data_IF_500942574858
#
_entry.id   IF_500942574858
#
_cell.length_a   1.000
_cell.length_b   1.000
_cell.length_c   1.000
_cell.angle_alpha   90.00
_cell.angle_beta   90.00
_cell.angle_gamma   90.00
#
_symmetry.space_group_name_H-M   'P 1'
#
loop_
_entity.id
_entity.type
_entity.pdbx_description
1 polymer ?
#
# COMPACT_ATOMS: atom_id res chain seq x y z
N UNK A 1 -2.12 -24.00 -1.68
CA UNK A 1 -2.61 -22.90 -1.27
C UNK A 1 -3.17 -23.35 0.03
N UNK A 2 -2.37 -23.10 1.13
CA UNK A 2 -2.72 -23.13 2.31
C UNK A 2 -3.82 -21.64 2.55
N UNK A 3 -5.08 -22.10 2.68
CA UNK A 3 -6.22 -21.42 3.43
C UNK A 3 -5.77 -20.01 4.75
N UNK A 4 -5.92 -19.02 4.49
CA UNK A 4 -5.45 -18.03 5.73
C UNK A 4 -6.10 -18.67 6.80
N UNK A 5 -7.37 -19.02 6.98
CA UNK A 5 -7.85 -19.51 7.79
C UNK A 5 -7.49 -20.62 8.91
N UNK A 6 -6.15 -21.51 8.23
CA UNK A 6 -5.55 -22.94 9.08
C UNK A 6 -4.23 -21.96 9.30
N UNK A 7 -3.66 -20.71 9.46
CA UNK A 7 -3.18 -19.94 9.93
C UNK A 7 -2.93 -19.64 11.47
N UNK A 8 -2.53 -20.63 11.99
CA UNK A 8 -2.04 -20.17 13.75
C UNK A 8 -1.55 -18.89 13.68
N UNK A 9 -2.77 -18.33 14.58
CA UNK A 9 -2.22 -16.83 14.87
C UNK A 9 -1.08 -16.75 16.11
N UNK A 10 -0.68 -17.50 16.90
CA UNK A 10 0.00 -17.67 17.89
C UNK A 10 1.62 -18.00 17.36
N UNK A 11 1.63 -18.85 15.98
CA UNK A 11 2.76 -19.43 15.58
C UNK A 11 3.58 -18.01 14.32
N UNK A 12 2.30 -17.41 14.19
CA UNK A 12 2.67 -16.35 13.04
C UNK A 12 2.92 -15.14 14.30
N UNK A 13 2.73 -15.26 15.23
CA UNK A 13 2.82 -13.91 15.95
C UNK A 13 4.44 -14.34 16.73
N UNK A 14 4.63 -14.98 17.53
CA UNK A 14 6.06 -15.86 16.94
C UNK A 14 6.88 -15.80 16.12
N UNK A 15 6.57 -16.37 15.03
CA UNK A 15 7.84 -15.79 13.92
C UNK A 15 7.87 -14.69 13.55
N UNK A 16 6.65 -13.73 14.34
CA UNK A 16 6.99 -12.08 13.63
C UNK A 16 7.80 -11.72 15.01
N UNK A 17 7.73 -11.86 15.72
CA UNK A 17 8.77 -11.38 17.22
C UNK A 17 9.75 -12.39 16.90
N UNK A 18 10.03 -13.24 16.18
CA UNK A 18 11.75 -13.75 16.05
C UNK A 18 12.34 -12.85 14.89
N UNK A 19 11.29 -12.65 14.14
CA UNK A 19 12.21 -11.65 12.67
C UNK A 19 12.13 -10.45 13.28
N UNK A 20 11.38 -10.00 13.78
CA UNK A 20 11.53 -8.24 14.80
C UNK A 20 12.89 -8.27 15.32
N UNK A 21 13.83 -9.29 16.06
CA UNK A 21 15.41 -8.90 16.08
C UNK A 21 15.86 -9.12 15.27
N UNK A 22 16.10 -9.71 14.10
CA UNK A 22 16.69 -9.87 13.05
C UNK A 22 16.11 -8.84 12.03
N UNK A 23 15.14 -8.23 11.77
CA UNK A 23 14.78 -7.36 10.47
C UNK A 23 14.61 -5.93 10.56
N UNK A 24 14.93 -4.68 10.13
CA UNK A 24 14.49 -3.53 10.24
C UNK A 24 13.02 -3.12 9.97
N UNK A 25 13.11 -4.20 9.07
CA UNK A 25 11.36 -3.91 8.45
C UNK A 25 11.03 -5.33 7.61
N UNK A 26 9.71 -6.08 8.46
CA UNK A 26 8.74 -6.81 8.24
C UNK A 26 7.77 -6.23 7.29
N UNK A 27 7.45 -6.54 5.82
CA UNK A 27 6.58 -6.31 5.26
C UNK A 27 5.28 -7.55 4.83
N UNK A 28 4.08 -6.93 5.92
CA UNK A 28 3.16 -8.35 5.33
C UNK A 28 2.41 -7.43 3.78
N UNK A 29 2.45 -8.56 2.88
CA UNK A 29 1.96 -8.60 2.11
C UNK A 29 0.38 -8.93 2.09
N UNK A 30 -0.28 -8.38 2.37
CA UNK A 30 -1.96 -8.95 2.83
C UNK A 30 -2.75 -8.94 1.11
N UNK A 31 -3.86 -9.71 1.36
CA UNK A 31 -4.56 -10.29 0.11
C UNK A 31 -5.87 -8.74 0.01
N UNK A 32 -6.08 -8.51 -1.07
CA UNK A 32 -6.85 -7.59 -1.64
C UNK A 32 -8.79 -8.06 -0.98
N UNK A 33 -9.15 -6.75 -0.54
CA UNK A 33 -10.51 -7.15 0.33
C UNK A 33 -10.25 -6.77 1.85
N UNK A 34 -11.45 -7.30 2.54
CA UNK A 34 -11.64 -6.91 4.31
C UNK A 34 -12.20 -8.93 4.23
N UNK A 35 -11.16 -9.54 4.49
CA UNK A 35 -11.12 -10.60 4.24
C UNK A 35 -10.16 -11.23 5.84
N UNK A 36 -9.93 -12.42 5.95
CA UNK A 36 -9.49 -13.30 7.34
C UNK A 36 -7.56 -12.78 6.72
N UNK A 37 -7.36 -12.68 5.59
CA UNK A 37 -6.28 -12.22 5.46
C UNK A 37 -5.62 -11.36 5.90
N UNK A 38 -6.71 -9.98 5.34
CA UNK A 38 -6.71 -8.75 5.66
C UNK A 38 -6.55 -8.61 7.11
N UNK A 39 -7.27 -9.58 7.83
CA UNK A 39 -7.32 -9.06 9.63
C UNK A 39 -6.05 -9.80 10.24
N UNK A 40 -5.77 -10.46 9.91
CA UNK A 40 -4.54 -11.12 10.28
C UNK A 40 -3.44 -10.15 10.37
N UNK A 41 -2.84 -9.71 8.80
CA UNK A 41 -1.95 -8.63 8.89
C UNK A 41 -2.07 -7.66 9.79
N UNK A 42 -3.41 -6.96 9.38
CA UNK A 42 -3.73 -5.91 10.59
C UNK A 42 -3.56 -5.78 11.91
N UNK A 43 -3.59 -6.76 12.21
CA UNK A 43 -3.50 -7.47 13.59
C UNK A 43 -1.77 -7.04 14.52
N UNK A 44 -1.37 -7.66 13.69
CA UNK A 44 0.25 -7.37 13.55
C UNK A 44 1.13 -6.68 13.10
N UNK A 45 0.82 -5.74 12.02
CA UNK A 45 1.17 -4.55 11.61
C UNK A 45 1.01 -3.03 12.81
N UNK A 46 2.40 -2.68 12.87
CA UNK A 46 2.50 -1.63 13.88
C UNK A 46 2.07 -0.31 12.37
N UNK A 47 2.25 -0.49 11.22
CA UNK A 47 2.06 0.48 10.23
C UNK A 47 1.23 0.20 9.00
N UNK A 48 0.35 0.80 8.40
CA UNK A 48 -0.67 -0.15 7.27
C UNK A 48 -0.30 1.14 6.46
N UNK A 49 -0.04 0.43 5.07
CA UNK A 49 0.06 1.22 3.96
C UNK A 49 -1.86 0.78 3.24
N UNK A 50 -2.74 1.57 2.81
CA UNK A 50 -3.47 1.39 2.12
C UNK A 50 -2.68 1.64 0.58
N UNK A 51 -3.64 0.65 -0.56
CA UNK A 51 -3.10 1.19 -1.73
C UNK A 51 -4.47 1.21 -2.58
N UNK A 52 -4.75 2.26 -3.11
CA UNK A 52 -6.08 2.44 -4.03
C UNK A 52 -5.59 2.49 -5.67
N UNK A 53 -6.15 2.53 -6.09
CA UNK A 53 -6.37 3.39 -7.81
C UNK A 53 -7.83 4.51 -7.67
N UNK A 54 -7.46 5.24 -8.78
CA UNK A 54 -8.18 6.65 -8.75
C UNK A 54 -9.33 6.51 -8.75
N UNK A 55 -9.97 5.38 -9.30
CA UNK A 55 -11.42 5.04 -9.68
C UNK A 55 -12.28 5.01 -8.29
N UNK A 56 -13.23 5.48 -8.34
CA UNK A 56 -14.73 5.96 -7.26
C UNK A 56 -14.67 4.30 -6.52
N UNK A 57 -14.99 3.28 -7.41
CA UNK A 57 -15.11 2.38 -6.55
C UNK A 57 -14.00 1.73 -5.92
N UNK A 58 -12.55 1.83 -6.34
CA UNK A 58 -11.15 2.09 -5.15
C UNK A 58 -11.09 2.24 -4.14
N UNK A 59 -11.67 3.83 -4.32
CA UNK A 59 -11.84 4.69 -3.25
C UNK A 59 -12.24 4.37 -2.27
N UNK A 60 -13.99 4.41 -2.54
CA UNK A 60 -15.32 3.98 -1.80
C UNK A 60 -14.45 2.24 -0.84
N UNK A 61 -13.45 1.46 -1.14
CA UNK A 61 -13.61 0.48 -0.99
C UNK A 61 -12.23 0.59 0.36
N UNK A 62 -11.13 1.15 -0.50
CA UNK A 62 -10.04 2.12 0.69
C UNK A 62 -10.40 2.81 2.05
N UNK A 63 -11.80 3.79 1.70
CA UNK A 63 -12.19 4.13 2.63
C UNK A 63 -13.54 3.46 3.84
N UNK A 64 -13.79 1.91 3.13
CA UNK A 64 -14.00 1.24 3.99
C UNK A 64 -12.91 0.30 4.77
N UNK A 65 -12.16 -0.04 3.77
CA UNK A 65 -10.57 -0.67 4.91
C UNK A 65 -10.36 0.24 5.96
N UNK A 66 -9.90 1.35 5.62
CA UNK A 66 -9.92 2.21 6.67
C UNK A 66 -10.70 2.18 7.78
N UNK A 67 -12.06 2.42 7.76
CA UNK A 67 -12.96 2.84 8.65
C UNK A 67 -12.91 0.77 9.62
N UNK A 68 -12.65 -0.22 9.11
CA UNK A 68 -12.72 -1.61 9.63
C UNK A 68 -11.24 -1.58 10.46
N UNK A 69 -10.10 -0.93 9.70
CA UNK A 69 -8.66 -0.43 10.80
C UNK A 69 -8.70 0.52 12.04
N UNK A 70 -9.97 1.40 11.91
CA UNK A 70 -10.00 2.17 13.14
C UNK A 70 -10.92 1.47 13.64
N UNK A 71 -11.82 0.83 13.81
CA UNK A 71 -12.19 -0.30 14.68
C UNK A 71 -11.40 -1.02 15.45
N UNK A 72 -10.53 -1.90 14.84
CA UNK A 72 -10.07 -2.32 14.81
C UNK A 72 -8.44 -1.53 15.67
N UNK A 73 -8.67 -0.47 16.08
CA UNK A 73 -7.47 0.39 17.12
C UNK A 73 -6.39 0.82 16.07
N UNK A 74 -6.00 0.85 15.39
CA UNK A 74 -4.87 1.48 13.89
C UNK A 74 -5.37 2.59 13.96
N UNK A 75 -4.28 3.35 14.06
CA UNK A 75 -3.81 4.66 13.94
C UNK A 75 -3.10 5.26 12.67
N UNK A 76 -2.29 4.44 12.70
CA UNK A 76 -0.98 4.44 11.92
C UNK A 76 -1.23 4.02 10.23
N UNK A 77 -2.50 4.30 9.46
CA UNK A 77 -3.01 4.20 8.48
C UNK A 77 -2.17 5.67 7.53
N UNK A 78 -1.99 4.86 6.02
CA UNK A 78 -1.39 5.47 5.41
C UNK A 78 -1.63 5.59 3.85
N UNK A 79 -2.23 6.25 3.12
CA UNK A 79 -2.69 5.91 1.80
C UNK A 79 -1.86 5.83 0.72
N UNK A 80 -1.39 5.33 -0.33
CA UNK A 80 -1.07 5.08 -1.68
C UNK A 80 -1.70 5.26 -2.74
N UNK A 81 -1.89 6.25 -3.61
CA UNK A 81 -2.69 6.06 -4.95
C UNK A 81 -2.12 5.47 -6.17
N UNK A 82 -2.47 4.67 -6.44
CA UNK A 82 -1.80 4.04 -7.40
C UNK A 82 -1.91 4.26 -8.83
N UNK A 83 -1.25 3.51 -9.85
CA UNK A 83 -1.67 3.96 -11.14
C UNK A 83 -2.00 5.21 -11.99
N UNK A 84 -1.89 6.05 -11.21
CA UNK A 84 -2.58 7.21 -11.75
C UNK A 84 -1.75 7.68 -13.04
N UNK A 85 -3.03 7.67 -14.05
CA UNK A 85 -2.86 8.27 -15.27
C UNK A 85 -3.19 9.91 -15.34
N UNK A 86 -2.56 10.76 -16.01
CA UNK A 86 -3.03 12.09 -15.59
C UNK A 86 -4.02 12.33 -16.27
N UNK A 87 -4.25 11.95 -17.52
CA UNK A 87 -5.24 11.89 -18.86
C UNK A 87 -6.73 11.91 -18.05
N UNK A 88 -7.11 10.60 -17.84
CA UNK A 88 -7.71 9.69 -16.98
C UNK A 88 -8.17 10.29 -15.78
N UNK A 89 -7.52 11.17 -14.78
CA UNK A 89 -7.74 11.55 -13.53
C UNK A 89 -8.41 13.13 -14.13
N UNK A 90 -7.72 13.66 -14.79
CA UNK A 90 -8.14 15.17 -15.78
C UNK A 90 -10.12 14.85 -16.25
N UNK A 91 -10.40 13.65 -16.86
CA UNK A 91 -11.07 13.22 -17.49
C UNK A 91 -12.20 13.20 -16.57
N UNK A 92 -11.58 12.66 -15.50
CA UNK A 92 -12.55 12.37 -14.22
C UNK A 92 -13.58 13.75 -13.34
N UNK A 93 -12.47 14.87 -13.36
CA UNK A 93 -12.40 16.01 -12.76
C UNK A 93 -12.36 15.36 -11.58
N UNK A 94 -11.13 14.77 -11.14
CA UNK A 94 -10.98 14.13 -9.71
C UNK A 94 -9.78 14.79 -9.45
N UNK A 95 -8.92 15.43 -8.08
CA UNK A 95 -8.08 15.14 -7.58
C UNK A 95 -7.08 14.29 -7.06
N UNK A 96 -5.59 14.77 -6.63
CA UNK A 96 -5.72 13.49 -5.33
C UNK A 96 -5.82 14.10 -4.04
N UNK A 97 -5.93 14.90 -3.58
CA UNK A 97 -6.85 15.45 -2.58
C UNK A 97 -7.97 15.31 -2.43
N UNK A 98 -9.17 14.92 -3.33
CA UNK A 98 -10.13 14.55 -3.15
C UNK A 98 -10.49 13.06 -3.16
N UNK A 99 -9.41 12.03 -3.30
CA UNK A 99 -9.24 10.78 -2.93
C UNK A 99 -9.01 10.55 -1.65
N UNK A 100 -8.04 11.66 -1.06
CA UNK A 100 -7.60 11.59 0.25
C UNK A 100 -8.75 12.03 0.87
N UNK A 101 -9.70 13.07 0.87
CA UNK A 101 -10.87 13.62 1.38
C UNK A 101 -11.84 12.25 1.75
N UNK A 102 -11.53 11.44 0.30
CA UNK A 102 -13.10 10.36 0.70
C UNK A 102 -12.65 9.16 1.30
N UNK A 103 -10.96 9.07 1.34
CA UNK A 103 -10.44 7.79 1.73
C UNK A 103 -10.37 8.21 3.34
N UNK A 104 -10.66 9.45 3.63
CA UNK A 104 -10.24 9.97 5.23
C UNK A 104 -8.56 9.68 5.77
N UNK A 105 -7.77 9.74 4.71
CA UNK A 105 -6.49 9.07 5.20
C UNK A 105 -5.63 9.61 4.39
N UNK A 106 -3.95 9.86 5.23
CA UNK A 106 -3.17 10.93 5.43
C UNK A 106 -2.22 10.64 3.77
N UNK A 107 -1.44 11.19 2.97
CA UNK A 107 -0.97 10.72 1.89
C UNK A 107 0.29 10.19 2.08
N UNK A 108 0.99 8.95 1.27
CA UNK A 108 1.94 8.66 1.92
C UNK A 108 2.77 8.71 0.66
N UNK A 109 2.11 8.49 -0.63
CA UNK A 109 3.01 8.56 -1.84
C UNK A 109 1.81 8.55 -3.32
N UNK A 110 1.97 8.84 -4.64
CA UNK A 110 1.58 8.58 -5.63
C UNK A 110 2.89 7.92 -6.57
N UNK A 111 1.80 6.82 -7.24
CA UNK A 111 2.25 5.96 -8.27
C UNK A 111 2.09 6.38 -9.48
N UNK A 112 2.66 6.63 -10.66
CA UNK A 112 2.01 6.64 -11.69
C UNK A 112 1.86 5.37 -12.55
N UNK A 113 0.63 5.51 -13.35
CA UNK A 113 0.55 4.47 -14.42
C UNK A 113 1.83 4.24 -15.15
N UNK A 114 2.76 2.84 -15.06
CA UNK A 114 4.19 2.71 -16.06
C UNK A 114 4.05 1.71 -16.70
N UNK A 115 4.24 1.66 -18.21
CA UNK A 115 4.66 0.54 -18.55
C UNK A 115 5.76 -0.20 -18.31
N UNK A 116 6.86 -0.17 -17.83
CA UNK A 116 8.15 -0.31 -16.84
C UNK A 116 7.53 -1.48 -15.82
N UNK A 117 6.75 -1.40 -15.41
CA UNK A 117 5.83 -2.24 -14.25
C UNK A 117 5.89 -3.42 -15.22
N UNK A 118 5.14 -3.58 -16.30
CA UNK A 118 4.94 -4.42 -16.76
C UNK A 118 6.16 -5.42 -17.81
N UNK A 119 6.68 -4.40 -18.01
CA UNK A 119 7.77 -4.83 -19.00
C UNK A 119 8.95 -5.30 -17.40
N UNK A 120 8.95 -4.95 -16.42
CA UNK A 120 10.20 -5.67 -15.54
C UNK A 120 9.66 -7.23 -15.05
N UNK A 121 8.46 -6.96 -15.09
CA UNK A 121 7.85 -8.23 -14.52
C UNK A 121 7.79 -9.10 -15.75
N UNK A 122 7.69 -8.96 -16.71
CA UNK A 122 7.86 -9.90 -17.88
C UNK A 122 9.28 -10.95 -17.74
N UNK A 123 10.01 -9.76 -18.14
CA UNK A 123 11.73 -9.80 -17.43
C UNK A 123 12.30 -10.39 -16.50
N UNK A 124 11.55 -10.79 -15.54
CA UNK A 124 11.53 -11.32 -14.19
C UNK A 124 12.46 -10.43 -13.44
N UNK A 125 12.52 -9.19 -13.74
CA UNK A 125 13.56 -8.15 -12.89
C UNK A 125 12.31 -7.18 -11.74
N UNK A 126 13.12 -7.19 -10.73
CA UNK A 126 12.78 -6.12 -9.77
C UNK A 126 12.66 -4.91 -10.81
N UNK A 127 11.36 -3.75 -10.27
CA UNK A 127 11.31 -2.63 -11.09
C UNK A 127 12.42 -1.42 -10.49
N UNK A 128 12.66 -1.80 -9.47
CA UNK A 128 14.16 -0.79 -9.28
C UNK A 128 15.31 -1.00 -9.68
N UNK A 129 15.33 -2.63 -10.10
CA UNK A 129 16.66 -3.07 -11.16
C UNK A 129 16.62 -2.14 -12.57
N UNK A 130 14.99 -1.97 -13.24
CA UNK A 130 14.77 -2.22 -14.56
C UNK A 130 14.61 -0.80 -14.67
N UNK A 131 14.54 0.46 -14.12
CA UNK A 131 14.14 1.80 -14.20
C UNK A 131 14.77 2.80 -13.21
N UNK A 132 14.86 3.65 -12.94
CA UNK A 132 14.85 4.34 -12.46
C UNK A 132 14.12 5.35 -12.15
N UNK A 133 13.40 5.63 -13.32
CA UNK A 133 11.80 6.40 -13.44
C UNK A 133 10.41 6.61 -12.99
N UNK A 134 9.60 7.04 -13.28
CA UNK A 134 8.41 6.61 -13.49
C UNK A 134 8.26 6.00 -12.18
N UNK A 135 7.42 5.02 -12.03
CA UNK A 135 7.02 4.10 -11.11
C UNK A 135 8.03 3.80 -10.25
N UNK A 136 9.08 3.49 -10.38
CA UNK A 136 10.65 3.34 -9.49
C UNK A 136 11.07 4.41 -8.87
N UNK A 137 10.86 5.52 -8.84
CA UNK A 137 10.98 6.77 -8.51
C UNK A 137 10.15 7.15 -7.54
N UNK A 138 9.30 6.44 -7.93
CA UNK A 138 7.98 6.59 -6.85
C UNK A 138 8.01 6.00 -5.99
N UNK A 139 8.26 4.60 -6.27
CA UNK A 139 8.60 3.79 -4.58
C UNK A 139 9.58 3.87 -3.85
N UNK A 140 10.40 4.07 -4.35
CA UNK A 140 12.10 5.27 -3.74
C UNK A 140 11.56 6.01 -2.89
N UNK A 141 10.75 7.19 -3.18
CA UNK A 141 10.13 8.10 -2.34
C UNK A 141 9.18 7.49 -1.44
N UNK A 142 8.51 6.55 -1.52
CA UNK A 142 7.28 6.44 -0.57
C UNK A 142 8.64 5.60 0.14
N UNK A 143 9.26 4.80 -0.18
CA UNK A 143 9.69 3.75 1.01
C UNK A 143 10.86 5.22 1.59
N UNK A 144 11.29 6.10 1.29
CA UNK A 144 11.77 7.01 2.12
C UNK A 144 10.79 7.58 2.78
N UNK A 145 9.87 8.04 2.62
CA UNK A 145 8.72 8.32 3.86
C UNK A 145 8.01 7.36 4.83
N UNK A 146 8.31 6.29 4.61
CA UNK A 146 8.24 4.63 5.33
C UNK A 146 9.37 5.39 6.13
N UNK A 147 10.67 5.76 6.05
CA UNK A 147 12.05 5.40 7.00
C UNK A 147 11.45 7.03 7.57
N UNK A 148 10.86 7.75 7.24
CA UNK A 148 10.51 9.32 8.21
C UNK A 148 11.10 10.16 7.35
N UNK A 149 11.42 10.24 6.55
CA UNK A 149 12.50 11.00 5.74
C UNK A 149 11.33 12.22 4.67
N UNK A 150 11.62 13.67 5.44
CA UNK A 150 10.57 14.05 4.65
C UNK A 150 10.76 14.82 2.88
N UNK A 151 10.37 14.26 2.24
CA UNK A 151 10.48 13.74 0.71
C UNK A 151 8.86 14.47 0.05
N UNK A 152 9.12 15.31 -0.71
CA UNK A 152 8.15 15.85 -1.63
C UNK A 152 7.34 14.87 -2.03
N UNK A 153 5.87 14.66 -2.34
CA UNK A 153 5.31 14.10 -3.24
C UNK A 153 5.31 14.81 -4.75
N UNK A 154 5.59 13.97 -5.39
CA UNK A 154 5.68 14.41 -6.44
C UNK A 154 4.53 13.34 -7.66
N UNK A 155 3.77 13.89 -8.79
CA UNK A 155 3.63 12.88 -9.72
C UNK A 155 4.96 12.93 -10.87
#
# INVERSE_FOLDING_TARGET
>A
NCPVDAIDQKAFGALLSTARSQFDYIMLDAPAGIDAGFDLAARFADRIVLVTGPDPAAVRDAARAAQVLETMGKDNIRLVVNRINKKTVSAMNITVDDIMDRAGLPLLGIVPEDENVILAAAFRQPLLGYTKKGAAAACRRIARRIRGFHVTVRL
#
